data_IF_161353837246
#
_entry.id   IF_161353837246
#
_cell.length_a   1.000
_cell.length_b   1.000
_cell.length_c   1.000
_cell.angle_alpha   90.00
_cell.angle_beta   90.00
_cell.angle_gamma   90.00
#
_symmetry.space_group_name_H-M   'P 1'
#
loop_
_entity.id
_entity.type
_entity.pdbx_description
1 polymer ?
#
# COMPACT_ATOMS: atom_id res chain seq x y z
N UNK A 1 38.17 -10.30 -45.00
CA UNK A 1 37.44 -11.72 -44.84
C UNK A 1 35.84 -11.21 -44.19
N UNK A 2 35.08 -11.40 -45.15
CA UNK A 2 33.66 -10.88 -45.03
C UNK A 2 32.96 -11.60 -44.37
N UNK A 3 32.78 -12.18 -42.93
CA UNK A 3 32.45 -12.70 -41.88
C UNK A 3 30.67 -12.20 -42.14
N UNK A 4 30.32 -13.33 -42.80
CA UNK A 4 28.88 -12.91 -43.40
C UNK A 4 27.28 -13.35 -42.44
N UNK A 5 26.57 -12.48 -42.44
CA UNK A 5 26.05 -11.95 -41.45
C UNK A 5 24.75 -13.17 -40.79
N UNK A 6 25.10 -14.16 -41.25
CA UNK A 6 24.65 -15.26 -40.78
C UNK A 6 25.46 -15.85 -39.11
N UNK A 7 26.60 -15.81 -39.86
CA UNK A 7 28.00 -16.29 -38.55
C UNK A 7 27.54 -14.93 -37.45
N UNK A 8 27.66 -14.61 -38.07
CA UNK A 8 27.76 -12.88 -36.51
C UNK A 8 26.42 -13.43 -35.71
N UNK A 9 25.13 -13.41 -36.47
CA UNK A 9 23.57 -13.66 -35.90
C UNK A 9 23.56 -14.76 -35.11
N UNK A 10 24.75 -16.02 -35.49
CA UNK A 10 24.71 -17.41 -34.48
C UNK A 10 25.02 -17.02 -33.88
N UNK A 11 26.88 -16.35 -34.23
CA UNK A 11 27.82 -16.45 -32.60
C UNK A 11 26.64 -15.45 -31.75
N UNK A 12 25.99 -14.44 -32.24
CA UNK A 12 25.18 -13.56 -31.29
C UNK A 12 24.37 -14.32 -30.22
N UNK A 13 23.57 -15.25 -31.21
CA UNK A 13 22.55 -16.08 -30.58
C UNK A 13 22.82 -17.15 -29.83
N UNK A 14 24.34 -17.97 -30.03
CA UNK A 14 24.98 -18.72 -29.18
C UNK A 14 25.03 -18.25 -28.00
N UNK A 15 26.00 -17.15 -27.65
CA UNK A 15 26.26 -16.57 -26.40
C UNK A 15 24.83 -16.18 -25.81
N UNK A 16 23.72 -16.44 -26.59
CA UNK A 16 22.65 -15.73 -25.47
C UNK A 16 21.86 -17.26 -25.32
N UNK A 17 21.71 -18.36 -25.68
CA UNK A 17 21.16 -19.36 -25.46
C UNK A 17 22.09 -20.66 -24.94
N UNK A 18 23.64 -20.19 -24.71
CA UNK A 18 24.00 -20.82 -24.00
C UNK A 18 24.10 -21.19 -22.62
N UNK A 19 23.84 -20.34 -22.00
CA UNK A 19 24.27 -19.26 -20.58
C UNK A 19 22.33 -20.00 -20.24
N UNK A 20 21.69 -19.56 -20.90
CA UNK A 20 20.07 -20.17 -20.61
C UNK A 20 20.26 -21.73 -20.84
N UNK A 21 20.61 -22.69 -21.70
CA UNK A 21 20.63 -23.74 -21.75
C UNK A 21 21.47 -24.73 -20.70
N UNK A 22 22.88 -24.37 -20.40
CA UNK A 22 23.31 -24.22 -19.21
C UNK A 22 22.32 -24.34 -18.10
N UNK A 23 22.11 -23.13 -17.34
CA UNK A 23 21.59 -22.64 -15.84
C UNK A 23 19.94 -23.70 -16.41
N UNK A 24 19.40 -23.85 -17.40
CA UNK A 24 18.23 -24.91 -17.83
C UNK A 24 18.23 -26.51 -17.19
N UNK A 25 19.81 -27.12 -17.76
CA UNK A 25 19.73 -28.34 -18.08
C UNK A 25 20.79 -28.83 -17.13
N UNK A 26 21.82 -27.76 -16.26
CA UNK A 26 22.61 -28.28 -15.08
C UNK A 26 22.39 -27.50 -13.89
N UNK A 27 22.12 -27.80 -12.61
CA UNK A 27 22.03 -26.70 -11.86
C UNK A 27 23.05 -26.34 -11.12
N UNK A 28 23.40 -25.09 -11.34
CA UNK A 28 24.75 -24.30 -11.18
C UNK A 28 25.08 -23.73 -10.02
N UNK A 29 24.02 -24.01 -8.95
CA UNK A 29 24.49 -23.41 -7.77
C UNK A 29 24.46 -24.90 -6.70
N UNK A 30 24.83 -25.79 -6.68
CA UNK A 30 25.19 -27.40 -5.89
C UNK A 30 25.81 -26.97 -4.02
N UNK A 31 25.77 -25.68 -4.10
CA UNK A 31 26.03 -24.87 -3.05
C UNK A 31 25.30 -23.74 -2.25
N UNK A 32 24.36 -23.26 -2.70
CA UNK A 32 23.53 -22.33 -2.97
C UNK A 32 22.13 -22.96 -1.50
N UNK A 33 22.03 -22.05 -0.59
CA UNK A 33 21.05 -22.81 0.62
C UNK A 33 20.56 -24.12 0.70
N UNK A 34 20.68 -24.65 1.20
CA UNK A 34 20.37 -25.89 1.36
C UNK A 34 19.48 -26.13 2.39
N UNK A 35 18.84 -25.01 3.18
CA UNK A 35 18.17 -25.11 3.86
C UNK A 35 16.82 -24.42 3.97
N UNK A 36 16.77 -23.34 3.27
CA UNK A 36 15.47 -22.41 2.24
C UNK A 36 15.51 -21.52 3.29
N UNK A 37 16.17 -20.42 3.75
CA UNK A 37 16.30 -19.70 4.95
C UNK A 37 16.09 -18.30 4.51
N UNK A 38 15.15 -17.48 4.42
CA UNK A 38 14.90 -16.33 4.01
C UNK A 38 14.94 -15.35 4.77
N UNK A 39 16.02 -14.35 5.05
CA UNK A 39 15.90 -12.88 6.10
C UNK A 39 15.77 -11.66 5.42
N UNK A 40 15.02 -11.50 5.75
CA UNK A 40 14.46 -9.40 5.65
C UNK A 40 14.87 -8.92 7.18
N UNK A 41 15.44 -7.57 6.90
CA UNK A 41 16.07 -6.65 7.57
C UNK A 41 15.81 -5.45 7.26
N UNK A 42 15.37 -4.45 8.07
CA UNK A 42 15.01 -3.46 7.35
C UNK A 42 15.03 -2.01 8.56
N UNK A 43 15.28 -0.83 8.30
CA UNK A 43 14.76 -0.11 9.55
C UNK A 43 14.07 1.08 8.44
N UNK A 44 12.69 1.27 8.78
CA UNK A 44 12.04 2.55 8.04
C UNK A 44 11.13 3.14 8.56
N UNK A 45 9.95 4.33 7.84
CA UNK A 45 9.31 5.13 8.63
C UNK A 45 8.32 4.93 8.43
N UNK A 46 7.57 4.36 8.76
CA UNK A 46 5.74 3.98 8.75
C UNK A 46 4.71 5.80 9.00
N UNK A 47 4.40 6.20 8.27
CA UNK A 47 3.02 7.14 8.53
C UNK A 47 1.84 6.66 8.73
N UNK A 48 1.07 7.54 9.33
CA UNK A 48 -0.40 7.47 9.75
C UNK A 48 -0.84 6.69 8.78
N UNK A 49 -1.69 5.42 9.48
CA UNK A 49 -2.78 4.50 8.96
C UNK A 49 -1.78 3.22 7.56
N UNK A 50 -0.47 3.48 7.70
CA UNK A 50 0.72 2.80 6.83
C UNK A 50 1.03 1.15 7.13
N UNK A 51 0.92 0.19 6.09
CA UNK A 51 1.29 -1.33 7.03
C UNK A 51 2.75 -1.49 6.05
N UNK A 52 3.56 -1.73 6.88
CA UNK A 52 4.44 -2.75 6.09
C UNK A 52 4.69 -4.63 6.23
N UNK A 53 5.00 -5.34 5.26
CA UNK A 53 4.68 -6.53 4.87
C UNK A 53 6.19 -7.53 4.13
N UNK A 54 6.40 -8.40 4.80
CA UNK A 54 6.83 -9.16 4.06
C UNK A 54 6.54 -10.79 4.58
N UNK A 55 6.65 -11.42 2.77
CA UNK A 55 5.91 -12.83 2.65
C UNK A 55 7.15 -13.73 2.12
N UNK A 56 6.53 -14.95 2.64
CA UNK A 56 7.45 -16.35 1.75
C UNK A 56 6.40 -17.32 1.70
N UNK A 57 6.76 -18.67 1.20
CA UNK A 57 5.85 -19.51 1.11
C UNK A 57 6.49 -20.35 2.02
N UNK A 58 6.14 -20.75 2.72
CA UNK A 58 6.63 -21.80 3.78
C UNK A 58 5.91 -23.67 4.51
N UNK A 59 6.41 -24.15 4.26
CA UNK A 59 6.45 -25.53 4.58
C UNK A 59 5.57 -25.73 6.02
N UNK A 60 4.55 -26.53 6.07
CA UNK A 60 4.08 -27.11 7.67
C UNK A 60 5.00 -27.36 8.27
N UNK A 61 5.09 -26.94 9.62
CA UNK A 61 5.72 -27.32 10.66
C UNK A 61 7.24 -26.27 10.90
N UNK A 62 7.71 -25.89 9.64
CA UNK A 62 8.67 -24.35 9.52
C UNK A 62 8.29 -23.51 10.46
N UNK A 63 9.45 -22.77 10.70
CA UNK A 63 9.40 -21.38 11.56
C UNK A 63 9.67 -20.24 10.91
N UNK A 64 9.34 -19.08 11.63
CA UNK A 64 9.39 -17.50 11.47
C UNK A 64 10.05 -17.06 12.59
N UNK A 65 11.31 -16.65 12.33
CA UNK A 65 11.75 -15.94 13.76
C UNK A 65 11.86 -14.56 13.68
N UNK A 66 11.42 -13.64 14.17
CA UNK A 66 11.24 -12.23 14.29
C UNK A 66 11.88 -11.38 15.56
N UNK A 67 12.15 -10.35 15.05
CA UNK A 67 12.50 -9.22 16.01
C UNK A 67 12.11 -7.88 15.61
N UNK A 68 11.25 -7.35 16.08
CA UNK A 68 10.77 -5.82 15.71
C UNK A 68 10.73 -4.95 17.02
N UNK A 69 11.34 -3.83 16.45
CA UNK A 69 10.89 -2.55 17.27
C UNK A 69 10.57 -1.28 16.74
N UNK A 70 9.29 -0.35 17.55
CA UNK A 70 9.16 1.21 17.13
C UNK A 70 9.48 2.14 17.76
N UNK A 71 9.96 3.40 17.49
CA UNK A 71 9.89 4.10 18.15
C UNK A 71 9.18 5.98 17.22
N UNK A 72 8.51 6.75 17.72
CA UNK A 72 8.34 6.79 19.77
C UNK A 72 7.13 5.95 19.77
N UNK A 73 6.33 5.18 18.27
CA UNK A 73 5.10 4.66 18.65
C UNK A 73 4.96 3.67 19.22
N UNK A 74 3.64 2.75 19.34
CA UNK A 74 3.27 1.31 19.03
C UNK A 74 2.89 0.88 18.02
N UNK A 75 3.13 -0.50 17.30
CA UNK A 75 2.69 -0.68 16.66
C UNK A 75 1.98 -2.05 16.59
N UNK A 76 1.02 -2.08 15.46
CA UNK A 76 0.52 -3.24 15.50
C UNK A 76 1.44 -4.22 14.63
N UNK A 77 1.36 -5.69 15.43
CA UNK A 77 2.59 -6.56 14.82
C UNK A 77 1.57 -7.76 14.27
N UNK A 78 1.23 -8.73 12.98
CA UNK A 78 0.75 -9.76 13.33
C UNK A 78 1.37 -10.63 12.14
N UNK A 79 1.25 -12.06 12.47
CA UNK A 79 2.00 -12.84 11.18
C UNK A 79 0.49 -13.51 10.88
N UNK A 80 0.29 -13.29 9.53
CA UNK A 80 -1.21 -14.17 8.86
C UNK A 80 -0.77 -14.92 7.87
N UNK A 81 -1.79 -16.15 7.45
CA UNK A 81 -1.73 -16.61 6.45
C UNK A 81 -2.65 -16.00 5.19
N UNK A 82 -2.70 -14.88 5.14
CA UNK A 82 -3.28 -13.87 3.66
C UNK A 82 -2.74 -12.78 3.82
N UNK A 83 -2.83 -11.88 2.75
CA UNK A 83 -3.18 -10.44 2.68
C UNK A 83 -3.83 -9.75 3.45
N UNK A 84 -3.19 -8.27 3.89
CA UNK A 84 -3.85 -7.59 4.69
C UNK A 84 -4.89 -7.50 4.20
N UNK A 85 -5.31 -6.94 2.79
CA UNK A 85 -6.26 -6.55 2.19
C UNK A 85 -7.62 -7.59 2.46
N UNK A 86 -7.21 -8.70 2.38
CA UNK A 86 -8.47 -9.61 2.82
C UNK A 86 -8.47 -10.20 4.28
N UNK A 87 -8.09 -9.46 4.98
CA UNK A 87 -8.45 -9.78 6.70
C UNK A 87 -9.40 -9.36 7.10
N UNK A 88 -10.30 -9.60 8.21
CA UNK A 88 -11.61 -9.41 8.48
C UNK A 88 -11.80 -8.17 9.36
N UNK A 89 -12.37 -7.86 9.22
CA UNK A 89 -12.60 -6.30 9.83
C UNK A 89 -13.67 -5.87 10.76
N UNK A 90 -13.75 -5.40 11.85
CA UNK A 90 -14.47 -5.40 13.53
C UNK A 90 -15.01 -4.57 13.43
N UNK A 91 -15.57 -4.10 14.65
CA UNK A 91 -15.83 -2.80 14.99
C UNK A 91 -15.23 -2.98 16.46
N UNK A 92 -14.50 -1.62 17.03
CA UNK A 92 -13.50 -1.47 17.62
C UNK A 92 -14.12 -0.43 18.74
N UNK A 93 -14.51 -0.19 20.00
CA UNK A 93 -15.70 0.47 20.87
C UNK A 93 -14.06 1.04 21.64
N UNK A 94 -14.48 2.21 21.63
CA UNK A 94 -13.49 3.07 23.01
C UNK A 94 -14.20 4.08 23.39
N UNK A 95 -13.57 4.67 24.85
CA UNK A 95 -13.76 5.01 25.91
C UNK A 95 -12.37 6.27 26.26
N UNK A 96 -13.01 7.36 26.03
CA UNK A 96 -11.65 8.51 26.62
C UNK A 96 -12.34 9.28 27.88
N UNK A 97 -12.14 9.41 28.66
CA UNK A 97 -12.57 9.91 29.69
C UNK A 97 -11.50 10.66 31.10
N UNK A 98 -11.51 12.11 30.17
CA UNK A 98 -10.21 13.07 31.07
C UNK A 98 -10.95 14.26 31.56
N UNK A 99 -10.32 14.88 31.92
CA UNK A 99 -9.90 16.42 32.56
C UNK A 99 -9.05 17.12 31.51
N UNK A 100 -9.74 18.36 31.11
CA UNK A 100 -8.54 19.30 30.34
C UNK A 100 -8.46 20.82 31.16
N UNK A 101 -7.80 21.34 31.13
CA UNK A 101 -7.75 23.07 31.73
C UNK A 101 -7.38 23.96 30.49
N UNK A 102 -8.30 25.10 30.11
CA UNK A 102 -8.56 25.79 29.36
C UNK A 102 -8.35 26.92 29.55
N UNK A 103 -7.00 28.12 29.17
CA UNK A 103 -6.46 28.87 29.13
C UNK A 103 -7.13 29.79 28.52
N UNK A 104 -7.41 31.43 28.97
CA UNK A 104 -8.14 32.21 28.09
C UNK A 104 -7.38 32.56 26.59
N UNK A 105 -8.07 32.01 25.45
CA UNK A 105 -7.84 32.33 24.06
C UNK A 105 -7.00 30.81 23.96
N UNK A 106 -7.23 30.11 25.07
CA UNK A 106 -6.76 28.60 24.07
C UNK A 106 -8.02 27.32 23.79
N UNK A 107 -7.51 26.44 22.97
CA UNK A 107 -8.31 25.20 22.73
C UNK A 107 -7.36 23.72 23.03
N UNK A 108 -8.03 23.05 23.55
CA UNK A 108 -7.52 21.43 23.54
C UNK A 108 -8.59 20.50 22.73
N UNK A 109 -8.30 19.76 22.39
CA UNK A 109 -8.75 19.24 21.46
C UNK A 109 -7.92 17.30 21.68
N UNK A 110 -9.31 16.55 21.30
CA UNK A 110 -8.85 14.98 21.12
C UNK A 110 -9.02 14.72 19.50
N UNK A 111 -8.68 13.24 18.90
CA UNK A 111 -8.32 13.44 17.48
C UNK A 111 -8.78 11.66 17.41
N UNK A 112 -9.62 11.48 16.72
CA UNK A 112 -10.19 10.03 15.97
C UNK A 112 -10.50 9.90 14.52
N UNK A 113 -9.19 9.09 14.23
CA UNK A 113 -9.42 8.90 12.30
C UNK A 113 -10.93 7.67 12.32
N UNK A 114 -11.63 8.28 11.76
CA UNK A 114 -13.16 7.31 11.52
C UNK A 114 -13.52 7.08 10.37
N UNK A 115 -14.37 6.19 10.10
CA UNK A 115 -14.83 5.80 8.79
C UNK A 115 -15.95 5.95 8.86
N UNK A 116 -16.95 5.82 7.65
CA UNK A 116 -18.46 5.58 7.68
C UNK A 116 -18.34 4.52 8.39
N UNK A 117 -19.98 4.45 8.67
CA UNK A 117 -20.93 3.89 9.90
C UNK A 117 -20.01 3.99 11.18
N UNK A 118 -19.19 4.90 11.28
CA UNK A 118 -19.13 4.91 12.53
C UNK A 118 -19.47 5.86 13.23
N UNK A 119 -19.79 5.99 15.21
CA UNK A 119 -19.83 6.94 15.54
C UNK A 119 -19.20 7.48 16.85
N UNK A 120 -19.41 8.74 17.03
CA UNK A 120 -18.85 9.95 18.14
C UNK A 120 -19.92 10.08 19.30
N UNK A 121 -19.98 9.47 20.43
CA UNK A 121 -20.61 10.17 21.58
C UNK A 121 -19.93 10.84 22.35
N UNK A 122 -20.07 11.85 22.52
CA UNK A 122 -19.21 13.27 23.49
C UNK A 122 -20.32 13.20 25.00
N UNK A 123 -20.38 13.48 25.78
CA UNK A 123 -20.52 14.06 26.98
C UNK A 123 -19.57 15.27 28.08
N UNK A 124 -19.62 16.39 27.80
CA UNK A 124 -18.80 17.09 28.62
C UNK A 124 -19.32 18.34 29.77
N UNK A 125 -18.63 18.65 30.80
CA UNK A 125 -19.23 20.12 31.91
C UNK A 125 -18.19 20.89 31.75
N UNK A 126 -18.59 21.53 32.10
CA UNK A 126 -17.39 22.72 31.63
C UNK A 126 -17.57 23.36 33.57
N UNK A 127 -16.52 24.45 33.76
CA UNK A 127 -16.52 25.35 34.77
C UNK A 127 -17.10 26.58 34.63
N UNK A 128 -17.35 27.09 32.91
CA UNK A 128 -17.80 28.25 32.77
C UNK A 128 -18.03 28.13 31.48
N UNK A 129 -18.12 28.99 30.61
CA UNK A 129 -18.85 28.84 29.30
C UNK A 129 -17.42 28.76 28.28
N UNK A 130 -18.12 27.93 27.84
CA UNK A 130 -16.71 27.77 26.49
C UNK A 130 -17.57 27.64 24.88
N UNK A 131 -17.00 27.54 23.71
CA UNK A 131 -17.33 27.12 22.60
C UNK A 131 -17.04 25.56 22.24
N UNK A 132 -17.83 24.58 21.80
CA UNK A 132 -17.23 23.12 21.08
C UNK A 132 -17.77 23.12 20.14
N UNK A 133 -16.85 22.17 19.46
CA UNK A 133 -17.49 22.49 17.84
C UNK A 133 -16.47 20.59 17.75
N UNK A 134 -16.86 20.14 16.14
CA UNK A 134 -16.03 18.89 15.88
C UNK A 134 -16.02 19.16 14.47
N UNK A 135 -14.26 19.45 13.82
CA UNK A 135 -13.89 19.88 12.84
C UNK A 135 -13.11 18.37 12.15
N UNK A 136 -13.02 18.89 11.32
CA UNK A 136 -12.06 17.91 10.22
C UNK A 136 -10.61 18.62 9.83
N UNK A 137 -9.63 18.24 10.37
CA UNK A 137 -8.10 18.61 10.25
C UNK A 137 -8.02 20.23 9.52
N UNK A 138 -8.36 20.21 8.07
CA UNK A 138 -8.76 21.33 7.19
C UNK A 138 -9.71 22.48 7.89
N UNK A 139 -10.76 21.95 8.37
CA UNK A 139 -11.48 22.83 8.97
C UNK A 139 -10.99 23.71 10.27
N UNK A 140 -10.43 22.79 11.13
CA UNK A 140 -9.62 23.17 12.36
C UNK A 140 -8.83 23.84 11.68
N UNK A 141 -7.61 24.37 10.67
CA UNK A 141 -6.70 24.75 10.27
C UNK A 141 -7.21 26.05 9.90
N UNK A 142 -8.43 26.77 9.02
CA UNK A 142 -8.68 27.12 8.34
C UNK A 142 -9.13 28.41 9.91
N UNK A 143 -10.19 27.45 10.58
CA UNK A 143 -10.68 28.62 11.68
C UNK A 143 -9.18 28.52 12.66
N UNK A 144 -8.43 28.46 12.97
CA UNK A 144 -7.04 28.64 13.40
C UNK A 144 -6.45 29.87 13.07
N UNK A 145 -6.65 29.94 11.52
CA UNK A 145 -5.68 31.10 10.90
C UNK A 145 -7.12 32.28 11.09
N UNK A 146 -8.42 32.53 11.84
CA UNK A 146 -9.22 33.31 12.04
C UNK A 146 -10.38 33.23 11.13
N UNK A 147 -10.28 32.35 10.30
CA UNK A 147 -11.89 31.77 9.22
C UNK A 147 -12.79 31.36 10.19
N UNK A 148 -13.85 31.19 9.45
CA UNK A 148 -15.42 30.92 10.01
C UNK A 148 -16.18 29.59 9.27
N UNK A 149 -14.97 28.65 9.39
CA UNK A 149 -15.77 27.37 8.84
C UNK A 149 -16.71 26.91 8.91
N UNK A 150 -17.50 25.86 8.41
CA UNK A 150 -18.74 24.89 8.97
C UNK A 150 -18.40 23.90 9.94
N UNK A 151 -18.63 23.73 10.99
CA UNK A 151 -18.54 22.61 11.61
C UNK A 151 -18.80 21.42 11.68
N UNK A 152 -18.98 20.40 12.16
CA UNK A 152 -19.73 18.77 12.04
C UNK A 152 -21.04 19.39 13.26
N UNK A 153 -20.21 19.70 14.12
CA UNK A 153 -21.32 19.97 15.53
C UNK A 153 -20.55 21.53 15.91
N UNK A 154 -21.07 22.25 16.34
CA UNK A 154 -21.11 23.54 17.25
C UNK A 154 -22.18 24.15 17.99
N UNK A 155 -21.17 24.48 19.19
CA UNK A 155 -21.95 24.77 20.26
C UNK A 155 -21.46 25.99 20.77
N UNK A 156 -21.94 26.97 20.84
CA UNK A 156 -21.24 28.01 21.30
C UNK A 156 -21.72 28.92 22.95
N UNK A 157 -20.80 29.10 23.69
CA UNK A 157 -21.16 29.70 24.61
C UNK A 157 -21.68 28.98 25.65
N UNK A 158 -21.53 27.60 26.06
CA UNK A 158 -22.05 26.41 26.79
C UNK A 158 -21.40 26.29 27.90
N UNK A 159 -21.99 25.53 29.03
CA UNK A 159 -20.91 25.08 30.11
C UNK A 159 -21.31 23.61 30.21
N UNK A 160 -21.86 22.65 29.08
CA UNK A 160 -22.47 21.39 29.28
C UNK A 160 -22.80 21.24 27.92
N UNK A 161 -22.55 19.64 27.26
CA UNK A 161 -22.69 19.02 25.85
C UNK A 161 -22.88 17.83 26.12
N UNK A 162 -23.80 17.16 25.57
CA UNK A 162 -24.00 15.81 24.73
C UNK A 162 -24.77 15.48 23.48
N UNK A 163 -24.33 14.56 22.91
CA UNK A 163 -24.35 14.40 21.53
C UNK A 163 -24.26 12.97 21.20
N UNK A 164 -24.58 12.62 20.00
CA UNK A 164 -23.93 11.23 18.93
C UNK A 164 -23.89 12.03 17.60
N UNK A 165 -22.50 11.92 17.01
CA UNK A 165 -22.56 12.48 15.96
C UNK A 165 -22.05 11.42 14.95
N UNK A 166 -22.69 10.87 13.37
CA UNK A 166 -22.43 9.69 13.05
C UNK A 166 -21.62 10.13 11.87
N UNK A 167 -20.57 9.58 11.75
CA UNK A 167 -19.23 9.31 10.78
C UNK A 167 -19.79 9.11 9.38
N UNK A 168 -19.33 10.27 8.18
CA UNK A 168 -20.45 10.21 6.86
C UNK A 168 -18.97 9.97 6.07
N UNK A 169 -17.58 10.18 6.67
CA UNK A 169 -16.05 10.37 5.44
C UNK A 169 -15.53 9.64 6.44
N UNK A 170 -14.42 8.97 5.66
CA UNK A 170 -12.77 8.73 6.46
C UNK A 170 -12.09 9.37 6.66
N UNK A 171 -12.01 10.02 7.44
CA UNK A 171 -10.92 11.04 7.90
C UNK A 171 -10.60 11.13 9.43
N UNK A 172 -9.37 12.23 10.03
CA UNK A 172 -9.79 12.39 11.40
C UNK A 172 -10.74 13.51 12.22
N UNK A 173 -11.47 13.36 12.55
CA UNK A 173 -12.12 14.19 13.93
C UNK A 173 -11.93 14.56 14.73
N UNK A 174 -11.73 15.95 14.89
CA UNK A 174 -10.81 16.57 15.90
C UNK A 174 -12.37 17.20 17.12
N UNK A 175 -12.65 16.61 18.19
CA UNK A 175 -13.24 17.71 19.17
C UNK A 175 -12.81 18.36 19.76
N UNK A 176 -13.31 19.58 19.41
CA UNK A 176 -12.24 21.00 20.07
C UNK A 176 -12.90 21.59 21.19
N UNK A 177 -12.52 21.94 22.53
CA UNK A 177 -13.01 23.37 23.23
C UNK A 177 -12.29 23.80 23.36
N UNK A 178 -12.79 25.04 23.28
CA UNK A 178 -12.30 26.73 22.81
C UNK A 178 -12.82 27.40 24.01
N UNK A 179 -11.68 28.15 24.69
CA UNK A 179 -11.96 29.57 25.42
C UNK A 179 -11.88 30.31 25.45
N UNK A 180 -13.01 31.28 25.13
CA UNK A 180 -12.93 32.75 24.96
C UNK A 180 -13.18 33.73 25.90
N UNK A 181 -12.97 33.21 26.73
CA UNK A 181 -13.76 33.68 28.27
C UNK A 181 -12.28 34.17 28.84
N UNK A 182 -12.37 34.98 29.55
CA UNK A 182 -11.72 36.03 30.70
C UNK A 182 -10.93 34.89 31.90
N UNK A 183 -11.44 34.20 32.78
CA UNK A 183 -11.01 33.09 33.24
C UNK A 183 -10.38 31.46 32.55
N UNK A 184 -9.59 31.03 33.64
CA UNK A 184 -9.44 29.32 33.42
C UNK A 184 -10.26 29.00 33.31
N UNK A 185 -10.91 28.06 32.26
CA UNK A 185 -11.71 26.92 32.27
C UNK A 185 -11.15 25.19 32.81
N UNK A 186 -12.24 24.46 33.37
CA UNK A 186 -12.01 22.95 33.40
C UNK A 186 -13.04 22.91 33.02
N UNK A 187 -12.78 21.39 31.87
CA UNK A 187 -13.78 21.07 31.29
C UNK A 187 -13.69 19.30 31.71
N UNK A 188 -15.07 18.26 32.17
CA UNK A 188 -14.39 17.20 32.13
C UNK A 188 -15.47 16.68 30.92
N UNK A 189 -14.50 15.38 30.08
CA UNK A 189 -15.27 15.08 29.43
C UNK A 189 -15.02 13.61 29.26
N UNK A 190 -16.18 12.98 28.79
CA UNK A 190 -16.28 11.15 28.54
C UNK A 190 -16.75 11.15 26.63
N UNK A 191 -15.89 11.00 26.08
CA UNK A 191 -15.70 10.05 24.68
C UNK A 191 -15.84 8.79 24.66
N UNK A 192 -17.17 8.27 24.05
CA UNK A 192 -17.69 7.14 23.50
C UNK A 192 -17.46 7.54 22.19
N UNK A 193 -16.44 6.23 21.38
CA UNK A 193 -16.54 6.04 19.91
C UNK A 193 -16.85 4.71 19.75
N UNK A 194 -17.61 4.53 18.42
CA UNK A 194 -17.23 3.20 17.95
C UNK A 194 -16.66 3.32 15.90
N UNK A 195 -15.87 2.78 16.05
CA UNK A 195 -14.87 2.96 14.46
C UNK A 195 -14.94 1.41 13.95
N UNK A 196 -16.25 1.59 12.80
CA UNK A 196 -16.55 0.59 11.98
C UNK A 196 -15.19 0.33 11.19
N UNK A 197 -14.91 -0.77 10.56
CA UNK A 197 -14.03 -1.24 9.50
C UNK A 197 -12.65 -1.25 9.54
N UNK A 198 -12.58 -1.12 11.19
CA UNK A 198 -11.11 -1.49 11.57
C UNK A 198 -10.58 -2.87 11.81
N UNK A 199 -9.69 -3.04 10.71
CA UNK A 199 -8.51 -4.45 10.55
C UNK A 199 -8.83 -5.50 11.94
N UNK A 200 -9.29 -6.30 11.83
CA UNK A 200 -9.36 -7.51 13.06
C UNK A 200 -7.66 -8.18 12.62
N UNK A 201 -6.58 -7.34 13.52
CA UNK A 201 -5.26 -8.72 13.38
C UNK A 201 -5.28 -9.82 14.77
N UNK A 202 -6.38 -9.84 15.20
CA UNK A 202 -6.32 -10.49 16.38
C UNK A 202 -7.32 -11.91 16.25
N UNK A 203 -8.02 -11.32 14.95
CA UNK A 203 -8.78 -13.31 14.10
C UNK A 203 -7.93 -13.63 13.19
N UNK A 204 -8.16 -15.26 13.06
CA UNK A 204 -7.42 -15.82 12.15
C UNK A 204 -6.10 -16.70 13.05
N UNK A 205 -5.91 -17.52 12.32
CA UNK A 205 -4.62 -18.26 12.26
C UNK A 205 -3.67 -17.06 12.44
N UNK A 206 -2.54 -17.42 13.47
CA UNK A 206 -0.83 -16.84 13.48
C UNK A 206 -0.73 -16.08 14.95
N UNK A 207 -0.03 -15.02 15.05
CA UNK A 207 0.05 -14.24 16.24
C UNK A 207 -0.46 -12.41 15.96
N UNK A 208 -0.85 -12.12 17.05
CA UNK A 208 -0.69 -11.03 17.17
C UNK A 208 -0.27 -10.31 18.67
N UNK A 209 0.62 -9.03 18.41
CA UNK A 209 0.87 -7.98 19.41
C UNK A 209 1.16 -6.49 19.32
N UNK A 210 0.51 -6.09 20.29
CA UNK A 210 0.65 -4.48 20.25
C UNK A 210 1.75 -4.16 21.06
N UNK A 211 2.67 -3.62 20.83
CA UNK A 211 3.49 -2.81 21.11
C UNK A 211 4.80 -2.08 21.13
N UNK A 212 6.04 -1.88 21.48
CA UNK A 212 7.11 -1.24 20.92
C UNK A 212 8.20 -1.73 20.71
N UNK A 213 8.20 -3.21 21.08
CA UNK A 213 9.36 -4.28 20.89
C UNK A 213 8.62 -5.47 21.39
N UNK A 214 9.39 -6.55 20.40
CA UNK A 214 8.87 -7.79 20.35
C UNK A 214 9.91 -8.86 19.58
N UNK A 215 10.02 -10.10 20.07
CA UNK A 215 10.89 -10.68 19.83
C UNK A 215 10.00 -12.35 19.73
N UNK A 216 9.91 -13.11 18.93
CA UNK A 216 9.61 -14.22 19.07
C UNK A 216 10.04 -15.45 17.88
N UNK A 217 9.48 -16.68 17.91
CA UNK A 217 9.45 -17.64 17.24
C UNK A 217 8.07 -18.39 16.73
N UNK A 218 7.51 -18.36 15.93
CA UNK A 218 6.09 -18.58 14.96
C UNK A 218 6.18 -19.81 14.65
N UNK A 219 5.84 -21.27 14.80
CA UNK A 219 5.56 -22.71 13.86
C UNK A 219 4.52 -22.34 13.12
N UNK A 220 5.07 -22.71 11.69
CA UNK A 220 3.56 -22.41 10.45
C UNK A 220 2.73 -23.45 10.40
N UNK A 221 1.56 -23.06 11.16
CA UNK A 221 0.32 -24.50 11.23
C UNK A 221 0.12 -25.67 9.77
N UNK A 222 -0.06 -24.46 8.96
CA UNK A 222 -0.28 -25.20 7.33
C UNK A 222 1.09 -24.31 6.48
N UNK A 223 1.40 -25.37 5.07
CA UNK A 223 2.09 -25.26 3.79
C UNK A 223 1.20 -23.88 3.28
N UNK A 224 1.71 -23.04 2.96
CA UNK A 224 1.17 -21.71 2.24
C UNK A 224 1.61 -20.35 2.67
N UNK A 225 1.39 -19.43 2.40
CA UNK A 225 1.75 -17.64 2.04
C UNK A 225 1.91 -17.07 3.20
N UNK A 226 2.86 -16.89 4.00
CA UNK A 226 2.32 -16.58 5.64
C UNK A 226 3.53 -14.91 5.38
N UNK A 227 2.46 -14.04 5.97
CA UNK A 227 2.77 -12.81 5.96
C UNK A 227 3.21 -12.22 7.36
N UNK A 228 4.18 -11.41 7.46
CA UNK A 228 4.76 -10.60 8.63
C UNK A 228 4.22 -9.04 8.04
N UNK A 229 3.47 -8.63 9.33
CA UNK A 229 2.77 -7.60 8.89
C UNK A 229 3.16 -6.66 10.64
N UNK A 230 3.51 -5.52 10.02
CA UNK A 230 3.44 -4.09 10.83
C UNK A 230 2.54 -3.43 10.59
N UNK A 231 1.93 -3.17 11.29
CA UNK A 231 0.75 -2.04 11.23
C UNK A 231 1.11 -0.64 12.03
N UNK A 232 0.68 0.58 11.36
CA UNK A 232 0.81 1.59 12.39
C UNK A 232 -0.46 1.88 12.33
N UNK A 233 -1.37 1.53 13.49
CA UNK A 233 -2.53 1.42 13.40
C UNK A 233 -3.01 2.59 14.14
N UNK A 234 -3.70 3.30 13.89
CA UNK A 234 -4.58 4.86 13.89
C UNK A 234 -5.33 5.06 15.33
N UNK A 235 -5.82 3.43 15.34
CA UNK A 235 -6.51 3.63 16.95
C UNK A 235 -5.70 3.30 17.95
N UNK A 236 -4.28 3.17 18.10
CA UNK A 236 -3.42 2.66 18.92
C UNK A 236 -1.97 4.01 19.20
N UNK A 237 -1.76 4.38 18.04
CA UNK A 237 -0.71 5.59 17.64
C UNK A 237 -1.33 6.84 17.81
N UNK A 238 -0.84 7.82 18.83
CA UNK A 238 -1.85 9.32 17.93
C UNK A 238 -0.24 9.83 17.59
N UNK A 239 0.81 9.79 17.26
CA UNK A 239 1.80 10.15 15.85
C UNK A 239 1.71 10.10 14.56
N UNK A 240 1.94 10.82 13.86
CA UNK A 240 2.08 11.12 12.41
C UNK A 240 2.82 9.62 11.81
N UNK A 241 3.77 9.85 12.28
CA UNK A 241 4.81 8.32 11.81
C UNK A 241 5.75 7.85 12.88
N UNK A 242 6.05 6.83 12.96
CA UNK A 242 6.77 5.80 14.06
C UNK A 242 8.41 5.19 12.92
N UNK A 243 9.72 5.30 13.41
CA UNK A 243 10.21 4.36 13.00
C UNK A 243 10.23 2.87 13.00
N UNK A 244 9.89 2.40 12.42
CA UNK A 244 10.40 0.51 12.65
C UNK A 244 11.83 0.00 12.62
N UNK A 245 12.27 -0.68 13.44
CA UNK A 245 13.22 -1.95 12.28
C UNK A 245 13.10 -2.97 13.26
N UNK A 246 12.86 -3.75 12.11
CA UNK A 246 12.79 -5.38 12.28
C UNK A 246 13.58 -6.09 11.59
N UNK A 247 14.04 -7.49 11.94
CA UNK A 247 14.49 -8.61 11.30
C UNK A 247 13.59 -10.20 11.48
N UNK A 248 13.42 -10.30 10.16
CA UNK A 248 12.54 -11.35 9.79
C UNK A 248 13.23 -12.27 9.04
N UNK A 249 13.74 -13.51 9.61
CA UNK A 249 13.72 -14.88 8.84
C UNK A 249 12.52 -16.03 8.73
N UNK A 250 12.75 -16.39 7.74
CA UNK A 250 11.57 -17.20 7.24
C UNK A 250 12.56 -18.53 6.95
N UNK A 251 12.25 -19.63 7.68
CA UNK A 251 12.46 -21.39 7.18
C UNK A 251 11.34 -21.66 6.13
N UNK A 252 11.69 -21.52 4.94
CA UNK A 252 10.49 -21.73 3.89
C UNK A 252 10.44 -23.49 3.93
N UNK A 253 11.76 -24.32 4.24
CA UNK A 253 11.78 -25.59 3.86
C UNK A 253 11.60 -25.83 2.66
N UNK A 254 12.37 -24.98 1.62
CA UNK A 254 12.05 -24.48 0.03
C UNK A 254 13.17 -24.54 -0.19
N UNK A 255 14.36 -25.43 -0.71
CA UNK A 255 16.08 -25.61 -0.92
C UNK A 255 16.15 -24.62 -2.24
N UNK A 256 16.79 -24.80 -2.58
CA UNK A 256 17.79 -23.63 -3.96
C UNK A 256 17.83 -25.12 -5.00
N UNK A 257 17.30 -26.35 -4.78
CA UNK A 257 17.30 -26.90 -5.50
C UNK A 257 15.63 -27.12 -5.86
N UNK A 258 14.87 -27.02 -5.31
CA UNK A 258 13.37 -26.70 -5.08
C UNK A 258 12.96 -25.71 -6.65
N UNK A 259 13.11 -24.83 -5.80
CA UNK A 259 13.27 -23.39 -6.70
C UNK A 259 13.82 -23.59 -8.06
N UNK A 260 14.77 -24.12 -8.60
CA UNK A 260 15.23 -24.60 -9.79
C UNK A 260 14.45 -25.78 -10.38
N UNK A 261 13.97 -26.84 -9.92
CA UNK A 261 12.97 -27.65 -10.22
C UNK A 261 11.70 -27.37 -11.15
N UNK A 262 11.17 -25.95 -9.58
CA UNK A 262 10.28 -25.67 -10.59
C UNK A 262 10.49 -24.70 -11.33
N UNK A 263 11.16 -23.37 -11.74
CA UNK A 263 11.46 -22.86 -12.45
C UNK A 263 12.26 -23.14 -14.08
N UNK A 264 12.72 -24.55 -13.88
CA UNK A 264 13.49 -25.26 -15.11
C UNK A 264 12.28 -25.65 -16.24
N UNK A 265 11.41 -25.87 -16.17
CA UNK A 265 10.46 -25.77 -17.22
C UNK A 265 9.81 -24.22 -18.05
N UNK A 266 9.35 -23.58 -17.22
CA UNK A 266 9.77 -22.55 -17.87
C UNK A 266 10.64 -21.83 -18.74
N UNK A 267 12.06 -21.83 -18.03
CA UNK A 267 13.33 -21.91 -18.88
C UNK A 267 13.42 -22.78 -20.42
N UNK A 268 13.10 -23.89 -20.49
CA UNK A 268 12.88 -24.62 -21.35
C UNK A 268 11.50 -24.64 -22.36
N UNK A 269 10.60 -24.06 -21.52
CA UNK A 269 9.84 -23.67 -22.77
C UNK A 269 10.22 -22.21 -23.68
N UNK A 270 11.15 -21.36 -22.44
CA UNK A 270 11.86 -19.98 -23.26
C UNK A 270 12.10 -20.56 -24.76
N UNK A 271 13.28 -21.70 -24.00
CA UNK A 271 14.46 -22.27 -24.96
C UNK A 271 13.83 -22.54 -26.53
N UNK A 272 12.55 -23.48 -26.15
CA UNK A 272 12.10 -24.08 -27.40
C UNK A 272 11.47 -22.94 -28.00
N UNK A 273 10.58 -21.94 -27.70
CA UNK A 273 10.02 -21.02 -28.28
C UNK A 273 10.97 -20.00 -29.36
N UNK A 274 12.37 -19.97 -28.86
CA UNK A 274 13.26 -19.12 -28.79
C UNK A 274 13.74 -19.94 -30.11
N UNK A 275 14.26 -21.07 -29.91
CA UNK A 275 14.40 -22.24 -31.48
C UNK A 275 13.08 -22.15 -32.13
N UNK A 276 12.01 -21.94 -32.51
CA UNK A 276 10.76 -22.33 -32.93
C UNK A 276 11.00 -20.99 -33.98
N UNK A 277 11.44 -19.96 -33.06
CA UNK A 277 11.38 -18.42 -34.09
C UNK A 277 12.74 -18.64 -34.58
N UNK A 278 13.83 -19.09 -34.72
CA UNK A 278 14.90 -19.40 -35.22
C UNK A 278 14.57 -19.94 -36.71
N UNK A 279 14.39 -21.04 -35.92
CA UNK A 279 13.64 -22.03 -37.62
C UNK A 279 12.81 -21.44 -38.24
N UNK A 280 11.61 -20.78 -38.26
CA UNK A 280 10.94 -19.84 -38.72
C UNK A 280 11.59 -19.09 -39.48
N UNK A 281 12.58 -18.05 -38.98
CA UNK A 281 13.57 -17.15 -39.43
C UNK A 281 14.52 -18.27 -40.94
N UNK A 282 15.10 -18.51 -40.37
CA UNK A 282 16.30 -19.54 -41.06
C UNK A 282 15.08 -20.09 -42.52
N UNK A 283 13.73 -20.33 -41.98
CA UNK A 283 12.96 -20.83 -43.50
C UNK A 283 12.74 -19.68 -44.15
N UNK A 284 12.07 -18.94 -43.62
CA UNK A 284 12.23 -17.23 -44.37
C UNK A 284 12.94 -17.16 -44.93
N UNK A 285 14.22 -16.85 -44.85
CA UNK A 285 15.85 -16.64 -45.69
C UNK A 285 16.01 -17.59 -46.60
N UNK A 286 15.35 -18.76 -46.63
CA UNK A 286 15.78 -20.07 -47.47
C UNK A 286 15.13 -19.57 -48.71
N UNK A 287 13.69 -19.56 -48.30
CA UNK A 287 12.43 -18.60 -49.72
C UNK A 287 13.33 -17.36 -50.04
N UNK A 288 13.86 -16.60 -50.02
CA UNK A 288 14.58 -15.50 -50.41
C UNK A 288 15.42 -15.45 -51.72
N UNK A 289 16.56 -16.37 -51.65
CA UNK A 289 17.63 -17.05 -52.28
C UNK A 289 17.24 -17.16 -53.98
N UNK A 290 16.05 -16.87 -54.08
CA UNK A 290 15.61 -17.37 -55.66
C UNK A 290 15.16 -16.17 -56.67
N UNK A 291 15.09 -15.11 -56.05
CA UNK A 291 15.21 -13.36 -56.83
C UNK A 291 16.35 -12.79 -56.83
N UNK A 292 17.10 -12.70 -57.43
CA UNK A 292 17.38 -11.26 -58.17
C UNK A 292 17.60 -10.68 -59.85
N UNK A 293 17.49 -9.52 -60.22
CA UNK A 293 18.07 -8.59 -59.72
C UNK A 293 16.78 -7.62 -60.53
N UNK A 294 16.79 -6.10 -60.12
CA UNK A 294 17.38 -4.82 -60.29
C UNK A 294 17.60 -3.72 -59.55
N UNK A 295 18.34 -3.03 -60.10
CA UNK A 295 19.23 -1.61 -59.01
C UNK A 295 17.98 -0.34 -58.74
N UNK A 296 18.04 0.26 -57.30
CA UNK A 296 18.34 1.02 -56.97
C UNK A 296 17.55 2.65 -57.16
N UNK A 297 16.42 2.72 -56.63
CA UNK A 297 16.43 4.19 -56.42
C UNK A 297 15.96 4.73 -54.65
N UNK A 298 16.60 5.67 -54.91
CA UNK A 298 16.92 6.62 -53.36
C UNK A 298 15.26 7.42 -53.11
N UNK A 299 14.60 6.85 -52.14
CA UNK A 299 14.07 7.83 -51.11
C UNK A 299 13.55 7.67 -49.66
N UNK A 300 14.24 8.85 -49.16
CA UNK A 300 13.93 9.33 -47.42
C UNK A 300 13.60 8.21 -46.67
N UNK A 301 14.55 8.50 -44.93
CA UNK A 301 13.80 6.96 -43.93
C UNK A 301 12.14 7.60 -43.56
N UNK A 302 11.30 6.72 -43.70
CA UNK A 302 10.02 6.75 -43.12
C UNK A 302 10.51 5.20 -41.53
N UNK A 303 10.41 6.29 -40.95
CA UNK A 303 9.94 5.45 -39.40
C UNK A 303 9.42 4.95 -39.34
N UNK A 304 9.12 3.31 -39.28
CA UNK A 304 8.38 2.55 -39.12
C UNK A 304 7.96 2.83 -37.39
N UNK A 305 6.61 3.02 -36.43
CA UNK A 305 6.54 3.05 -35.70
C UNK A 305 6.49 1.86 -34.73
N UNK A 306 7.56 1.49 -34.15
CA UNK A 306 7.31 0.17 -33.27
C UNK A 306 6.05 0.73 -32.10
N UNK A 307 5.45 -0.53 -31.88
CA UNK A 307 4.30 -0.08 -31.61
C UNK A 307 4.62 -0.32 -30.07
N UNK A 308 4.95 0.74 -29.64
CA UNK A 308 5.01 0.99 -28.01
C UNK A 308 3.57 0.37 -27.28
N UNK A 309 4.38 -1.10 -27.03
CA UNK A 309 3.25 -1.88 -25.37
C UNK A 309 3.25 -0.47 -24.72
N UNK A 310 2.10 0.49 -24.14
CA UNK A 310 2.03 1.38 -23.68
C UNK A 310 2.61 0.27 -21.75
N UNK A 311 3.85 0.14 -21.61
CA UNK A 311 4.23 0.30 -20.70
C UNK A 311 3.93 0.94 -19.48
N UNK A 312 2.67 0.63 -18.47
CA UNK A 312 2.22 1.46 -17.21
C UNK A 312 3.10 1.79 -16.41
N UNK A 313 4.00 2.66 -16.92
CA UNK A 313 4.87 3.54 -16.10
C UNK A 313 4.00 4.15 -14.91
N UNK A 314 4.59 3.31 -13.59
CA UNK A 314 3.98 4.21 -12.18
C UNK A 314 5.38 5.26 -11.47
N UNK A 315 4.74 5.58 -10.08
CA UNK A 315 5.93 6.63 -10.15
C UNK A 315 6.55 6.52 -8.57
N UNK A 316 8.22 6.34 -8.25
CA UNK A 316 8.11 5.94 -6.88
C UNK A 316 7.70 7.10 -6.19
N UNK A 317 7.38 6.41 -5.05
CA UNK A 317 6.60 7.22 -3.85
C UNK A 317 7.66 8.51 -3.20
N UNK A 318 9.04 7.87 -3.11
CA UNK A 318 9.85 8.24 -2.31
C UNK A 318 10.63 9.19 -2.96
N UNK A 319 11.15 9.23 -4.20
CA UNK A 319 11.78 10.24 -5.20
C UNK A 319 11.30 10.75 -6.66
N UNK A 320 9.71 10.34 -6.49
CA UNK A 320 9.26 10.77 -7.64
C UNK A 320 9.81 10.46 -9.58
N UNK A 321 10.52 9.33 -9.34
CA UNK A 321 11.03 9.20 -10.52
C UNK A 321 10.04 7.60 -11.08
N UNK A 322 9.75 8.08 -12.29
CA UNK A 322 9.10 6.92 -13.34
C UNK A 322 9.90 5.92 -13.03
N UNK A 323 9.29 4.84 -13.21
CA UNK A 323 9.45 3.22 -12.71
C UNK A 323 8.27 2.68 -13.66
N UNK A 324 8.83 1.54 -13.92
CA UNK A 324 7.47 0.15 -14.38
C UNK A 324 7.06 -0.39 -13.43
N UNK A 325 5.55 -0.65 -13.87
CA UNK A 325 4.68 -0.95 -13.17
C UNK A 325 4.75 -2.87 -12.26
N UNK A 326 5.74 -3.45 -13.11
CA UNK A 326 6.15 -4.40 -12.28
C UNK A 326 7.83 -4.47 -11.75
N UNK A 327 8.18 -3.39 -11.57
CA UNK A 327 9.07 -3.15 -10.30
C UNK A 327 8.86 -3.20 -8.92
N UNK A 328 9.66 -3.99 -8.74
CA UNK A 328 9.74 -4.61 -6.76
C UNK A 328 10.73 -3.48 -6.09
N UNK A 329 11.22 -2.88 -6.89
CA UNK A 329 12.41 -1.91 -6.01
C UNK A 329 12.45 -0.77 -7.19
N UNK A 330 12.48 0.72 -6.60
CA UNK A 330 12.73 1.63 -7.51
C UNK A 330 14.58 1.80 -7.98
N UNK A 331 14.59 1.54 -9.05
CA UNK A 331 16.26 1.37 -9.65
C UNK A 331 16.98 2.83 -9.71
N UNK A 332 15.80 4.14 -8.82
CA UNK A 332 16.84 5.49 -8.73
C UNK A 332 17.35 5.51 -7.07
N UNK A 333 16.22 5.47 -6.44
CA UNK A 333 16.46 5.98 -4.44
C UNK A 333 16.54 4.04 -4.03
N UNK A 334 16.50 2.63 -5.16
CA UNK A 334 16.59 1.59 -4.54
C UNK A 334 15.40 0.60 -3.15
N UNK A 335 14.21 2.16 -3.11
CA UNK A 335 13.26 1.95 -2.31
C UNK A 335 12.07 1.00 -2.96
N UNK A 336 11.67 -0.07 -1.74
CA UNK A 336 10.37 -0.99 -2.32
C UNK A 336 9.36 -0.39 -2.87
N UNK A 337 8.90 -1.05 -3.83
CA UNK A 337 7.47 -0.11 -4.24
C UNK A 337 6.14 -1.46 -4.08
N UNK A 338 6.48 -2.35 -3.89
CA UNK A 338 5.19 -3.02 -3.10
C UNK A 338 5.38 -2.74 -1.61
N UNK A 339 4.14 -3.31 -0.95
CA UNK A 339 4.68 -3.25 0.50
C UNK A 339 4.35 -2.24 1.26
N UNK A 340 3.69 -0.49 1.09
CA UNK A 340 3.96 0.34 1.79
C UNK A 340 2.11 0.69 0.75
N UNK A 341 1.36 1.08 1.64
CA UNK A 341 -0.32 2.18 1.29
C UNK A 341 -0.44 3.20 2.15
N UNK A 342 -0.17 4.08 1.92
CA UNK A 342 -0.71 5.54 2.47
C UNK A 342 -2.75 5.82 2.27
N UNK A 343 -2.97 5.93 3.75
CA UNK A 343 -4.10 6.74 3.89
C UNK A 343 -3.81 8.22 3.81
N UNK A 344 -4.16 8.69 2.67
CA UNK A 344 -5.47 9.63 2.14
C UNK A 344 -5.55 10.35 1.28
N UNK A 345 -6.61 10.56 0.64
CA UNK A 345 -6.54 11.14 -0.98
C UNK A 345 -7.07 12.37 -1.38
N UNK A 346 -6.69 13.12 -2.62
CA UNK A 346 -6.80 14.12 -2.99
C UNK A 346 -7.24 13.82 -4.44
N UNK A 347 -7.03 12.66 -5.14
CA UNK A 347 -7.68 12.81 -6.79
C UNK A 347 -9.44 11.91 -6.62
N UNK A 348 -9.80 13.14 -6.88
CA UNK A 348 -11.78 13.33 -7.48
C UNK A 348 -12.01 11.85 -8.71
N UNK A 349 -11.85 11.00 -8.71
CA UNK A 349 -12.10 9.87 -9.27
C UNK A 349 -13.32 10.89 -10.53
N UNK A 350 -12.69 10.77 -12.28
CA UNK A 350 -13.75 11.21 -13.08
C UNK A 350 -15.09 10.28 -13.57
N UNK A 351 -15.98 10.97 -13.44
CA UNK A 351 -17.62 10.61 -13.67
C UNK A 351 -17.62 9.12 -14.45
N UNK A 352 -16.09 9.18 -15.65
CA UNK A 352 -16.45 7.84 -16.44
C UNK A 352 -15.29 6.96 -16.53
N UNK A 353 -14.40 7.22 -14.87
CA UNK A 353 -13.64 6.20 -14.65
C UNK A 353 -13.96 4.40 -14.67
N UNK A 354 -13.05 3.79 -15.38
CA UNK A 354 -13.55 2.15 -15.44
C UNK A 354 -12.53 1.82 -13.69
N UNK A 355 -12.03 2.58 -13.45
CA UNK A 355 -11.18 2.24 -12.20
C UNK A 355 -11.22 3.56 -11.25
N UNK A 356 -10.60 3.22 -10.05
CA UNK A 356 -10.36 3.98 -8.99
C UNK A 356 -9.53 5.10 -8.99
N UNK A 357 -9.14 6.62 -9.20
CA UNK A 357 -7.28 7.23 -10.06
C UNK A 357 -6.78 7.36 -8.46
N UNK A 358 -7.47 7.04 -7.21
CA UNK A 358 -6.96 6.47 -6.15
C UNK A 358 -5.85 5.08 -5.73
N UNK A 359 -7.19 4.41 -5.58
CA UNK A 359 -6.48 2.87 -5.68
C UNK A 359 -6.37 1.84 -6.52
N UNK A 360 -6.66 2.52 -7.88
CA UNK A 360 -6.69 1.29 -9.10
C UNK A 360 -7.99 0.43 -9.19
N UNK A 361 -8.85 0.17 -8.15
CA UNK A 361 -9.58 -0.76 -8.16
C UNK A 361 -10.81 -0.59 -9.09
N UNK A 362 -11.50 -2.20 -9.67
CA UNK A 362 -12.27 -1.73 -10.63
C UNK A 362 -13.58 -1.01 -10.11
N UNK A 363 -13.91 0.24 -10.72
CA UNK A 363 -15.44 0.61 -10.75
C UNK A 363 -16.31 0.07 -11.25
N UNK A 364 -17.72 0.12 -10.82
CA UNK A 364 -18.98 0.00 -11.34
C UNK A 364 -19.84 0.73 -12.42
N UNK A 365 -20.07 1.13 -13.15
CA UNK A 365 -21.16 2.31 -13.58
C UNK A 365 -22.22 2.80 -12.26
N UNK A 366 -21.72 3.77 -12.02
CA UNK A 366 -22.90 4.80 -10.95
C UNK A 366 -22.22 4.63 -9.39
N UNK A 367 -21.64 4.10 -8.87
CA UNK A 367 -20.82 4.12 -8.16
C UNK A 367 -20.17 5.25 -7.55
N UNK A 368 -20.94 6.31 -6.61
CA UNK A 368 -20.79 7.80 -5.98
C UNK A 368 -19.42 7.88 -5.09
N UNK A 369 -18.76 6.48 -4.73
CA UNK A 369 -17.55 6.13 -3.69
C UNK A 369 -17.20 5.13 -4.63
N UNK A 370 -15.55 4.75 -4.49
CA UNK A 370 -15.29 3.82 -4.51
C UNK A 370 -14.88 3.18 -3.72
N UNK A 371 -15.85 1.74 -3.73
CA UNK A 371 -16.19 0.74 -2.42
C UNK A 371 -14.89 0.11 -1.70
N UNK A 372 -13.97 0.12 -2.32
CA UNK A 372 -12.48 -0.57 -1.45
C UNK A 372 -11.58 1.01 -1.01
N UNK A 373 -11.80 1.42 -1.30
CA UNK A 373 -10.83 3.24 -0.49
C UNK A 373 -11.48 4.37 -0.09
N UNK A 374 -13.40 3.96 -0.24
CA UNK A 374 -13.82 5.21 0.10
C UNK A 374 -13.66 7.06 -1.25
N UNK A 375 -13.24 7.05 -2.24
CA UNK A 375 -12.45 8.08 -2.85
C UNK A 375 -14.09 8.21 -3.78
N UNK A 376 -14.13 9.41 -3.71
CA UNK A 376 -15.83 10.15 -3.83
C UNK A 376 -14.97 9.77 -5.92
N UNK A 377 -16.37 9.66 -6.71
CA UNK A 377 -16.57 9.22 -8.08
C UNK A 377 -17.37 10.60 -8.44
N UNK A 378 -17.08 11.76 -9.39
CA UNK A 378 -17.94 12.49 -9.79
C UNK A 378 -19.06 11.88 -10.42
N UNK A 379 -20.22 12.60 -10.09
CA UNK A 379 -21.09 12.49 -11.01
C UNK A 379 -21.83 13.26 -12.17
N UNK A 380 -22.09 12.91 -13.34
CA UNK A 380 -22.58 13.85 -14.47
C UNK A 380 -23.61 14.31 -14.10
N UNK A 381 -23.69 15.43 -13.03
CA UNK A 381 -25.40 16.47 -13.50
C UNK A 381 -25.18 16.51 -15.13
N UNK A 382 -26.42 15.92 -16.01
CA UNK A 382 -26.84 16.77 -16.76
C UNK A 382 -27.49 17.96 -16.45
N UNK A 383 -27.12 19.13 -16.98
CA UNK A 383 -27.68 20.46 -16.56
C UNK A 383 -28.56 20.45 -18.12
N UNK A 384 -29.97 20.34 -17.92
CA UNK A 384 -31.20 20.47 -18.71
C UNK A 384 -31.68 21.60 -18.31
N UNK A 385 -30.58 22.73 -19.36
CA UNK A 385 -31.03 24.44 -18.87
C UNK A 385 -30.25 24.96 -20.52
N UNK A 386 -30.54 24.45 -21.18
CA UNK A 386 -30.84 25.56 -22.91
C UNK A 386 -31.08 24.32 -23.80
N UNK A 387 -32.33 24.77 -24.34
CA UNK A 387 -32.57 24.33 -25.82
C UNK A 387 -34.03 25.19 -25.75
#
# INVERSE_FOLDING_TARGET
MYVGGGVTIAIVLGLILLPLFGVALWFPFSNADTDGTVNYRSTETLYFNEYWYEYENIKEGNEITYSIQSSPSFISFAIKDRPFETLPTTIKIGNDTDQLVLTNGWYEYISYYLKPESSIIYDYNASSQIDFFIASGQTLYDWNLGGSPSFFVDESDVIQGNGVYNVLSAMDYYLVWYNDGLSTVTVNFTINYSASDVIDLASGPGVYFEGVNTQDTFTVPNEGDWYFFVYFDPMLSPEESTTITFDVTYDTGITSVDRWVDTQPILITIIVVVGVIIVVALLARRGQKKLKSKPSSKVAPTKVPVKETKKSTSTCIRCNSSIRADAKFCPNCGGKVEGRIIGTPTVVTPANAKSCSYCGSKLVADDKFCKWCGTKVESEHIDISKN
#
